data_IF_477103113876
#
_entry.id   IF_477103113876
#
_cell.length_a   1.000
_cell.length_b   1.000
_cell.length_c   1.000
_cell.angle_alpha   90.00
_cell.angle_beta   90.00
_cell.angle_gamma   90.00
#
_symmetry.space_group_name_H-M   'P 1'
#
loop_
_entity.id
_entity.type
_entity.pdbx_description
1 polymer ?
#
# COMPACT_ATOMS: atom_id res chain seq x y z
N UNK A 1 27.93 -16.04 -20.37
CA UNK A 1 27.08 -15.01 -19.13
C UNK A 1 26.56 -15.99 -18.18
N UNK A 2 26.52 -15.86 -17.04
CA UNK A 2 26.00 -16.65 -15.53
C UNK A 2 24.75 -15.62 -14.85
N UNK A 3 23.42 -15.48 -15.06
CA UNK A 3 22.83 -14.96 -13.78
C UNK A 3 22.26 -16.28 -13.79
N UNK A 4 22.87 -15.82 -12.52
CA UNK A 4 22.22 -17.22 -11.10
C UNK A 4 21.14 -16.18 -10.70
N UNK A 5 20.04 -16.15 -10.73
CA UNK A 5 18.83 -15.98 -9.56
C UNK A 5 18.31 -17.31 -8.74
N UNK A 6 19.59 -16.94 -8.05
CA UNK A 6 19.35 -17.89 -6.91
C UNK A 6 18.07 -17.00 -6.04
N UNK A 7 16.79 -17.41 -5.68
CA UNK A 7 15.72 -16.96 -4.79
C UNK A 7 15.18 -18.59 -4.21
N UNK A 8 15.18 -18.89 -3.16
CA UNK A 8 14.95 -19.94 -2.47
C UNK A 8 13.99 -18.68 -1.92
N UNK A 9 12.56 -18.53 -1.71
CA UNK A 9 11.63 -18.48 -0.70
C UNK A 9 10.31 -19.55 -1.66
N UNK A 10 9.44 -20.28 -0.46
CA UNK A 10 8.92 -20.84 -1.04
C UNK A 10 7.11 -20.39 -1.33
N UNK A 11 7.06 -19.05 -2.12
CA UNK A 11 6.15 -18.56 -2.23
C UNK A 11 4.68 -19.12 -3.00
N UNK A 12 3.88 -19.70 -1.55
CA UNK A 12 2.85 -20.29 -2.04
C UNK A 12 1.92 -19.42 -2.61
N UNK A 13 1.49 -18.69 -4.38
CA UNK A 13 0.97 -18.11 -5.08
C UNK A 13 -0.80 -18.62 -4.83
N UNK A 14 -1.79 -18.19 -3.57
CA UNK A 14 -2.78 -18.32 -3.31
C UNK A 14 -3.92 -17.15 -4.04
N UNK A 15 -4.04 -16.93 -5.47
CA UNK A 15 -4.99 -15.95 -6.19
C UNK A 15 -6.71 -16.69 -5.88
N UNK A 16 -6.95 -15.61 -4.80
CA UNK A 16 -8.38 -15.45 -5.07
C UNK A 16 -8.91 -14.52 -5.91
N UNK A 17 -9.73 -14.70 -7.08
CA UNK A 17 -9.68 -14.09 -7.82
C UNK A 17 -11.65 -14.14 -7.61
N UNK A 18 -12.20 -12.90 -6.87
CA UNK A 18 -13.62 -12.66 -6.79
C UNK A 18 -13.87 -11.25 -7.78
N UNK A 19 -13.72 -11.91 -9.09
CA UNK A 19 -14.38 -10.72 -10.06
C UNK A 19 -13.65 -9.12 -10.18
N UNK A 20 -12.27 -8.86 -10.31
CA UNK A 20 -12.33 -7.51 -10.51
C UNK A 20 -10.94 -7.04 -10.04
N UNK A 21 -10.60 -7.17 -8.86
CA UNK A 21 -9.20 -6.97 -8.07
C UNK A 21 -8.21 -8.17 -7.86
N UNK A 22 -7.19 -7.81 -8.89
CA UNK A 22 -6.11 -8.88 -8.11
C UNK A 22 -5.43 -8.40 -6.77
N UNK A 23 -5.72 -8.76 -5.94
CA UNK A 23 -5.11 -8.87 -4.51
C UNK A 23 -4.42 -9.94 -4.30
N UNK A 24 -2.76 -9.55 -4.51
CA UNK A 24 -1.77 -10.88 -4.46
C UNK A 24 -1.10 -10.82 -3.50
N UNK A 25 -1.94 -11.62 -2.40
CA UNK A 25 -1.40 -11.56 -1.08
C UNK A 25 0.01 -12.75 -1.12
N UNK A 26 1.17 -12.24 -0.99
CA UNK A 26 2.50 -12.91 -1.18
C UNK A 26 3.02 -12.81 0.37
N UNK A 27 2.59 -13.46 1.54
CA UNK A 27 3.28 -12.93 2.97
C UNK A 27 4.47 -12.82 2.77
N UNK A 28 5.02 -10.98 2.68
CA UNK A 28 5.49 -10.22 3.15
C UNK A 28 4.99 -8.94 2.66
N UNK A 29 4.28 -8.52 2.08
CA UNK A 29 3.91 -6.98 1.38
C UNK A 29 2.50 -7.07 0.54
N UNK A 30 1.71 -6.18 1.12
CA UNK A 30 0.82 -5.53 0.02
C UNK A 30 0.95 -4.49 -0.58
N UNK A 31 0.74 -4.51 -2.62
CA UNK A 31 1.13 -3.11 -3.12
C UNK A 31 -0.86 -2.60 -3.44
N UNK A 32 -0.46 -1.01 -2.97
CA UNK A 32 -1.45 -0.74 -3.02
C UNK A 32 -1.08 0.27 -4.26
N UNK A 33 -1.86 0.46 -5.87
CA UNK A 33 -1.44 1.22 -6.75
C UNK A 33 -2.33 2.14 -6.91
N UNK A 34 -4.23 1.78 -6.25
CA UNK A 34 -4.91 2.53 -6.93
C UNK A 34 -6.14 2.86 -5.26
N UNK A 35 -6.48 4.18 -5.47
CA UNK A 35 -7.03 4.70 -4.22
C UNK A 35 -8.42 3.37 -4.08
N UNK A 36 -8.88 2.72 -4.26
CA UNK A 36 -9.71 1.81 -3.98
C UNK A 36 -9.39 0.34 -3.21
N UNK A 37 -7.99 0.17 -3.19
CA UNK A 37 -7.38 -0.21 -2.95
C UNK A 37 -6.99 -0.44 -1.16
N UNK A 38 -7.07 0.81 -0.66
CA UNK A 38 -6.79 1.04 0.40
C UNK A 38 -7.26 -0.02 1.81
N UNK A 39 -8.76 0.03 1.39
CA UNK A 39 -9.94 -0.52 2.26
C UNK A 39 -9.44 -1.94 2.52
N UNK A 40 -9.22 -2.78 1.09
CA UNK A 40 -8.92 -3.70 1.28
C UNK A 40 -7.22 -4.02 1.76
N UNK A 41 -6.29 -3.60 1.70
CA UNK A 41 -4.93 -3.08 2.13
C UNK A 41 -5.59 -3.22 3.89
N UNK A 42 -6.01 -2.19 4.23
CA UNK A 42 -6.26 -2.09 6.22
C UNK A 42 -7.33 -3.49 6.13
N UNK A 43 -7.53 -4.46 5.86
CA UNK A 43 -8.44 -5.28 6.22
C UNK A 43 -7.68 -6.59 5.77
N UNK A 44 -6.15 -6.38 5.34
CA UNK A 44 -5.31 -7.49 4.66
C UNK A 44 -4.38 -8.23 5.76
N UNK A 45 -4.52 -9.12 6.13
CA UNK A 45 -3.38 -9.39 7.02
C UNK A 45 -2.13 -9.32 6.77
N UNK A 46 -1.46 -8.69 6.28
CA UNK A 46 -0.37 -8.34 5.90
C UNK A 46 0.32 -7.07 6.93
N UNK A 47 1.36 -7.24 7.03
CA UNK A 47 1.99 -6.52 7.93
C UNK A 47 2.83 -5.43 7.43
N UNK A 48 2.96 -5.42 6.07
CA UNK A 48 3.90 -4.61 4.83
C UNK A 48 2.65 -4.26 4.14
N UNK A 49 2.87 -2.78 3.99
CA UNK A 49 1.35 -2.08 2.94
C UNK A 49 2.47 -0.86 2.46
N UNK A 50 2.83 -1.00 0.90
CA UNK A 50 3.17 -0.72 0.27
C UNK A 50 2.65 0.22 -1.12
N UNK A 51 2.71 1.70 -0.76
CA UNK A 51 1.69 2.05 -1.54
C UNK A 51 2.81 3.19 -2.73
N UNK A 52 2.35 2.43 -3.88
CA UNK A 52 2.63 3.20 -5.18
C UNK A 52 2.47 3.67 -6.01
N UNK A 53 2.82 4.82 -6.86
CA UNK A 53 2.18 6.03 -7.77
C UNK A 53 0.35 5.97 -7.35
N UNK A 54 0.36 6.24 -6.37
CA UNK A 54 -0.94 6.25 -5.73
C UNK A 54 -1.69 7.59 -6.22
N UNK A 55 -2.81 7.64 -7.09
CA UNK A 55 -3.31 8.87 -7.47
C UNK A 55 -4.44 9.50 -6.19
N UNK A 56 -4.61 10.45 -5.91
CA UNK A 56 -6.04 10.66 -4.44
C UNK A 56 -6.75 11.55 -4.74
N UNK A 57 -7.52 11.39 -5.15
CA UNK A 57 -8.95 12.26 -5.93
C UNK A 57 -9.13 13.23 -5.33
N UNK A 58 -9.66 14.44 -5.72
CA UNK A 58 -9.81 15.54 -5.22
C UNK A 58 -10.66 15.57 -4.50
N UNK A 59 -10.18 16.47 -3.01
CA UNK A 59 -11.00 16.27 -1.86
C UNK A 59 -12.18 15.28 -1.62
N UNK A 60 -10.50 14.44 -1.14
CA UNK A 60 -11.12 13.39 -1.05
C UNK A 60 -9.93 12.63 0.29
N UNK A 61 -10.13 12.46 1.43
CA UNK A 61 -8.75 12.28 2.47
C UNK A 61 -8.37 10.55 1.90
N UNK A 62 -7.27 10.59 2.25
CA UNK A 62 -6.40 9.54 2.34
C UNK A 62 -6.55 8.92 3.31
N UNK A 63 -7.29 8.01 3.67
CA UNK A 63 -7.05 7.49 5.30
C UNK A 63 -6.63 5.83 5.24
N UNK A 64 -5.79 6.64 5.91
CA UNK A 64 -4.94 5.33 6.48
C UNK A 64 -5.01 5.13 7.65
N UNK A 65 -6.21 5.47 8.54
CA UNK A 65 -6.61 4.87 10.25
C UNK A 65 -6.95 3.65 10.48
N UNK A 66 -7.14 3.05 11.40
CA UNK A 66 -7.37 1.82 12.08
C UNK A 66 -6.29 0.89 11.39
N UNK A 67 -4.36 0.90 11.16
CA UNK A 67 -3.98 -0.32 10.66
C UNK A 67 -3.62 -1.00 11.54
N UNK A 68 -3.60 -2.58 11.70
CA UNK A 68 -3.19 -3.31 12.41
C UNK A 68 -1.74 -2.88 13.15
N UNK A 69 -1.46 -3.37 14.56
CA UNK A 69 -0.15 -3.03 15.16
C UNK A 69 1.08 -3.49 14.46
N UNK A 70 1.51 -3.00 14.42
CA UNK A 70 3.18 -3.13 14.13
C UNK A 70 3.18 -3.02 12.12
N UNK A 71 2.43 -2.56 11.93
CA UNK A 71 1.82 -2.20 10.18
C UNK A 71 2.92 -1.52 9.74
N UNK A 72 4.12 -1.49 9.10
CA UNK A 72 4.88 -0.76 7.90
C UNK A 72 4.35 -0.13 6.54
N UNK A 73 3.95 0.94 6.40
CA UNK A 73 3.53 1.52 5.30
C UNK A 73 5.27 2.55 4.63
N UNK A 74 5.19 1.75 3.23
CA UNK A 74 5.92 2.44 2.60
C UNK A 74 5.81 2.58 1.33
N UNK A 75 5.78 4.37 1.16
CA UNK A 75 5.80 5.02 0.09
C UNK A 75 6.77 4.91 -0.74
N UNK A 76 6.50 4.43 -2.06
CA UNK A 76 7.15 4.12 -3.08
C UNK A 76 7.00 5.18 -4.35
N UNK A 77 7.79 5.79 -5.46
CA UNK A 77 6.93 6.78 -5.99
C UNK A 77 6.40 8.02 -5.30
N UNK A 78 5.21 8.06 -6.39
CA UNK A 78 4.86 9.68 -6.05
C UNK A 78 3.44 9.41 -5.80
N UNK A 79 2.90 10.26 -4.82
CA UNK A 79 1.44 9.94 -4.38
C UNK A 79 0.96 11.54 -4.73
N UNK A 80 -0.21 11.94 -5.33
CA UNK A 80 -0.38 12.94 -6.15
C UNK A 80 -2.04 13.20 -5.62
N UNK A 81 -2.10 14.30 -5.71
CA UNK A 81 -3.53 14.83 -4.59
C UNK A 81 -4.07 15.28 -6.10
N UNK A 82 -5.33 15.31 -6.98
CA UNK A 82 -6.31 16.16 -7.30
C UNK A 82 -6.49 17.39 -6.68
N UNK A 83 -6.36 18.44 -7.36
CA UNK A 83 -6.59 19.94 -6.42
C UNK A 83 -7.87 19.76 -6.76
N UNK A 84 -8.47 20.61 -5.41
CA UNK A 84 -10.27 21.15 -4.92
C UNK A 84 -9.62 21.98 -3.48
N UNK A 85 -10.54 23.12 -3.33
CA UNK A 85 -10.43 23.72 -2.47
C UNK A 85 -11.59 23.09 -1.23
N UNK A 86 -10.56 22.40 -0.33
CA UNK A 86 -10.97 22.11 0.69
C UNK A 86 -10.27 22.27 2.31
N UNK A 87 -11.12 21.79 3.29
CA UNK A 87 -10.71 22.79 4.73
C UNK A 87 -10.11 21.59 5.68
N UNK A 88 -10.14 19.92 5.20
CA UNK A 88 -9.92 19.21 6.02
C UNK A 88 -8.20 18.87 5.71
N UNK A 89 -7.56 17.85 6.66
CA UNK A 89 -6.40 17.09 6.06
C UNK A 89 -6.59 16.19 4.58
N UNK A 90 -5.57 16.88 3.85
CA UNK A 90 -5.11 15.62 2.50
C UNK A 90 -4.66 14.14 2.81
N UNK A 91 -4.27 14.17 4.09
CA UNK A 91 -3.90 12.55 4.58
C UNK A 91 -3.98 12.29 6.14
N UNK A 92 -4.14 10.81 5.98
CA UNK A 92 -4.61 10.98 7.53
C UNK A 92 -4.17 9.19 8.06
N UNK A 93 -3.11 9.16 9.12
CA UNK A 93 -2.47 7.81 9.44
C UNK A 93 -2.80 7.94 10.77
N UNK A 94 -3.06 7.08 11.31
CA UNK A 94 -3.22 6.58 12.61
C UNK A 94 -3.65 4.96 13.03
N UNK A 95 -2.54 4.50 14.52
CA UNK A 95 -2.32 3.34 14.70
C UNK A 95 -1.63 3.13 15.65
N UNK A 96 -1.44 1.92 16.09
CA UNK A 96 -0.60 1.29 17.49
C UNK A 96 0.66 0.55 17.01
N UNK A 97 2.23 1.11 16.94
CA UNK A 97 3.27 1.03 16.50
C UNK A 97 3.42 0.85 15.54
N UNK A 98 2.86 1.75 14.37
CA UNK A 98 2.92 2.19 12.69
C UNK A 98 3.89 2.76 12.36
N UNK A 99 5.23 2.05 11.58
CA UNK A 99 6.48 2.16 10.96
C UNK A 99 6.09 3.03 9.86
N UNK A 100 6.32 4.34 9.36
CA UNK A 100 5.86 4.91 7.92
C UNK A 100 7.79 5.07 7.38
N UNK A 101 8.21 4.36 6.01
CA UNK A 101 8.94 4.83 5.41
C UNK A 101 9.00 5.30 3.83
N UNK A 102 9.84 5.37 3.55
CA UNK A 102 9.75 6.42 2.09
C UNK A 102 10.67 5.36 1.56
N UNK A 103 10.53 4.75 0.60
CA UNK A 103 11.34 4.13 -0.33
C UNK A 103 12.61 5.14 -1.56
N UNK A 104 13.98 5.05 -1.54
CA UNK A 104 14.26 5.48 -2.32
C UNK A 104 13.51 6.14 -3.82
N UNK A 105 13.76 7.59 -3.99
CA UNK A 105 12.89 7.57 -5.37
C UNK A 105 11.87 8.28 -4.89
N UNK A 106 11.28 8.57 -3.81
CA UNK A 106 10.01 9.73 -3.26
C UNK A 106 10.36 11.11 -3.53
N UNK A 107 10.55 11.76 -4.58
CA UNK A 107 10.56 13.17 -4.60
C UNK A 107 9.49 13.60 -5.50
#
# INVERSE_FOLDING_TARGET
>A
LHFKITQRATMKFVVSALTGFLVVTISSAVYVDRFDQIEAAKKSNDKVITIRNLQVPAGVLLDLQNLKPGTTLQFEGRVTFGYKEWKGPMVRISGKNIIVEGKPGHL
#
